data_IF_644428329271
#
_entry.id   IF_644428329271
#
_cell.length_a   1.000
_cell.length_b   1.000
_cell.length_c   1.000
_cell.angle_alpha   90.00
_cell.angle_beta   90.00
_cell.angle_gamma   90.00
#
_symmetry.space_group_name_H-M   'P 1'
#
loop_
_entity.id
_entity.type
_entity.pdbx_description
1 polymer ?
#
# COMPACT_ATOMS: atom_id res chain seq x y z
N UNK A 1 25.80 17.58 13.80
CA UNK A 1 25.47 16.54 12.40
C UNK A 1 25.96 17.06 11.53
N UNK A 2 26.65 16.15 10.88
CA UNK A 2 27.27 16.32 8.88
C UNK A 2 26.78 16.01 8.21
N UNK A 3 27.21 16.25 6.90
CA UNK A 3 27.03 15.09 5.89
C UNK A 3 26.25 14.03 5.70
N UNK A 4 27.10 12.81 6.61
CA UNK A 4 27.36 11.63 7.02
C UNK A 4 25.81 11.47 7.42
N UNK A 5 25.37 12.27 8.18
CA UNK A 5 24.24 11.48 9.21
C UNK A 5 22.84 12.27 7.74
N UNK A 6 23.04 13.11 7.60
CA UNK A 6 21.96 13.56 6.51
C UNK A 6 21.80 12.90 5.24
N UNK A 7 22.66 12.30 4.40
CA UNK A 7 23.02 11.02 4.19
C UNK A 7 21.99 9.73 4.58
N UNK A 8 22.76 9.19 5.37
CA UNK A 8 22.03 7.86 6.55
C UNK A 8 20.42 7.95 6.47
N UNK A 9 20.04 9.58 6.78
CA UNK A 9 18.81 9.64 6.84
C UNK A 9 18.10 9.86 5.74
N UNK A 10 18.67 9.87 4.41
CA UNK A 10 17.69 10.37 3.32
C UNK A 10 17.81 8.80 2.52
N UNK A 11 19.33 8.22 3.05
CA UNK A 11 19.18 6.51 2.63
C UNK A 11 18.31 5.55 3.23
N UNK A 12 18.34 5.80 4.51
CA UNK A 12 17.13 4.79 5.28
C UNK A 12 15.65 5.27 4.85
N UNK A 13 15.40 6.45 4.86
CA UNK A 13 13.83 6.86 4.28
C UNK A 13 13.71 6.24 3.11
N UNK A 14 14.82 6.40 1.80
CA UNK A 14 14.53 5.38 0.64
C UNK A 14 14.22 4.26 0.81
N UNK A 15 15.08 3.50 1.10
CA UNK A 15 15.15 2.24 1.49
C UNK A 15 13.61 1.80 2.37
N UNK A 16 13.38 2.33 3.70
CA UNK A 16 12.13 2.17 4.35
C UNK A 16 11.09 2.62 3.23
N UNK A 17 10.75 3.60 2.61
CA UNK A 17 9.72 3.50 1.60
C UNK A 17 9.69 2.77 0.69
N UNK A 18 10.65 2.38 -0.14
CA UNK A 18 10.96 1.42 -1.22
C UNK A 18 10.56 0.31 -1.49
N UNK A 19 11.89 -0.38 -1.07
CA UNK A 19 12.16 -1.75 -0.21
C UNK A 19 11.02 -2.36 0.50
N UNK A 20 10.69 -1.83 1.36
CA UNK A 20 9.87 -2.51 2.45
C UNK A 20 8.57 -2.61 2.74
N UNK A 21 7.72 -3.42 2.61
CA UNK A 21 6.58 -3.85 1.67
C UNK A 21 5.60 -2.54 2.70
N UNK A 22 5.98 -2.83 3.76
CA UNK A 22 5.11 -1.41 4.66
C UNK A 22 5.52 0.23 4.29
N UNK A 23 6.53 0.52 3.40
CA UNK A 23 6.13 1.83 3.44
C UNK A 23 5.69 1.81 1.68
N UNK A 24 5.84 1.26 1.02
CA UNK A 24 5.10 0.85 -0.60
C UNK A 24 3.47 1.18 -0.38
N UNK A 25 2.83 0.09 1.10
CA UNK A 25 1.55 0.01 1.10
C UNK A 25 1.24 1.47 1.40
N UNK A 26 1.42 2.27 2.44
CA UNK A 26 1.23 3.36 2.51
C UNK A 26 0.93 4.15 1.64
N UNK A 27 2.15 4.20 0.54
CA UNK A 27 1.77 5.07 -0.88
C UNK A 27 0.89 4.18 -1.80
N UNK A 28 0.56 3.27 -1.60
CA UNK A 28 -0.67 2.67 -2.59
C UNK A 28 -1.68 2.99 -1.89
N UNK A 29 -2.01 2.96 -0.79
CA UNK A 29 -3.49 3.15 0.29
C UNK A 29 -4.08 4.49 0.18
N UNK A 30 -3.02 5.38 -0.19
CA UNK A 30 -3.93 6.84 0.14
C UNK A 30 -3.96 7.14 -1.54
N UNK A 31 -3.61 6.96 -2.27
CA UNK A 31 -3.75 7.09 -4.16
C UNK A 31 -4.75 6.21 -4.83
N UNK A 32 -4.94 4.91 -4.32
CA UNK A 32 -6.05 3.95 -4.87
C UNK A 32 -7.26 4.03 -3.96
N UNK A 33 -8.56 4.15 -4.50
CA UNK A 33 -9.64 5.18 -3.69
C UNK A 33 -10.54 3.59 -3.96
N UNK A 34 -9.53 2.50 -3.87
CA UNK A 34 -11.11 1.26 -3.92
C UNK A 34 -11.11 1.13 -2.51
N UNK A 35 -12.37 1.51 -2.03
CA UNK A 35 -12.49 0.58 -0.59
C UNK A 35 -12.97 -0.91 -0.12
N UNK A 36 -12.11 -1.69 -1.07
CA UNK A 36 -11.84 -2.82 -0.54
C UNK A 36 -10.45 -3.00 -0.11
N UNK A 37 -9.83 -2.25 0.27
CA UNK A 37 -7.94 -2.54 0.11
C UNK A 37 -7.52 -1.77 1.71
N UNK A 38 -8.23 -1.71 2.62
CA UNK A 38 -7.29 -1.18 3.36
C UNK A 38 -6.30 -2.57 4.24
N UNK A 39 -6.39 -3.50 3.89
CA UNK A 39 -5.53 -4.70 4.31
C UNK A 39 -4.87 -5.36 3.10
N UNK A 40 -4.53 -5.01 1.69
CA UNK A 40 -3.74 -6.07 1.14
C UNK A 40 -2.81 -6.58 1.99
N UNK A 41 -2.56 -8.11 1.59
CA UNK A 41 -0.67 -8.34 1.89
C UNK A 41 0.17 -8.60 0.73
N UNK A 42 1.46 -8.91 0.77
CA UNK A 42 2.29 -9.36 0.61
C UNK A 42 2.87 -10.48 0.00
N UNK A 43 2.61 -11.42 -0.85
CA UNK A 43 3.26 -12.87 -0.19
C UNK A 43 4.63 -13.24 -1.02
N UNK A 44 5.25 -12.12 -1.72
CA UNK A 44 6.19 -12.37 -2.32
C UNK A 44 7.47 -12.27 -1.95
N UNK A 45 8.95 -12.54 -2.77
CA UNK A 45 10.14 -13.04 -2.02
C UNK A 45 10.65 -11.74 -1.16
N UNK A 46 10.40 -10.61 -1.18
CA UNK A 46 10.91 -9.69 -0.09
C UNK A 46 10.00 -9.73 1.38
N UNK A 47 8.76 -10.64 1.13
CA UNK A 47 8.37 -11.27 2.82
C UNK A 47 8.70 -11.86 3.70
N UNK A 48 10.30 -12.90 3.01
CA UNK A 48 10.37 -13.60 3.39
C UNK A 48 12.11 -12.97 4.53
N UNK A 49 12.23 -11.58 3.65
CA UNK A 49 13.43 -10.83 4.19
C UNK A 49 13.20 -10.05 5.21
N UNK A 50 11.65 -9.58 5.08
CA UNK A 50 10.72 -8.75 6.23
C UNK A 50 10.15 -9.96 6.91
N UNK A 51 10.58 -10.85 7.33
CA UNK A 51 9.86 -12.02 8.47
C UNK A 51 8.44 -12.19 8.44
N UNK A 52 8.45 -12.35 7.08
CA UNK A 52 6.96 -12.44 7.36
C UNK A 52 5.22 -11.51 7.43
N UNK A 53 6.19 -9.79 7.63
CA UNK A 53 4.94 -8.64 8.03
C UNK A 53 4.54 -8.48 6.70
N UNK A 54 4.46 -9.47 5.48
CA UNK A 54 3.32 -9.00 4.45
C UNK A 54 2.32 -9.89 4.92
N UNK A 55 2.46 -10.55 5.76
CA UNK A 55 0.89 -11.59 6.11
C UNK A 55 0.19 -10.25 6.89
N UNK A 56 -0.14 -9.03 6.31
CA UNK A 56 -0.54 -8.42 7.21
C UNK A 56 -2.24 -8.53 7.50
N UNK A 57 -2.85 -9.09 6.70
CA UNK A 57 -4.34 -9.61 7.04
C UNK A 57 -4.32 -10.40 7.96
N UNK A 58 -3.59 -11.70 7.77
CA UNK A 58 -3.63 -12.90 8.98
C UNK A 58 -3.17 -12.30 10.18
N UNK A 59 -1.80 -11.30 10.25
CA UNK A 59 -1.80 -10.41 11.22
C UNK A 59 -2.90 -9.91 12.24
N UNK A 60 -3.64 -9.00 11.31
CA UNK A 60 -4.62 -8.28 12.04
C UNK A 60 -5.66 -9.28 12.23
N UNK A 61 -6.14 -10.64 11.86
CA UNK A 61 -6.75 -11.23 12.44
C UNK A 61 -6.19 -12.10 13.45
N UNK A 62 -4.84 -12.78 13.23
CA UNK A 62 -4.72 -13.36 14.68
C UNK A 62 -3.18 -12.58 15.09
N UNK A 63 -3.49 -11.68 16.07
CA UNK A 63 -2.56 -10.71 16.18
C UNK A 63 -1.46 -11.17 17.27
N UNK A 64 -1.96 -12.43 17.61
CA UNK A 64 -1.11 -12.95 18.70
C UNK A 64 -0.37 -14.27 18.18
N UNK A 65 -0.26 -14.75 16.58
CA UNK A 65 -0.03 -15.32 16.21
C UNK A 65 1.53 -14.99 15.48
N UNK A 66 2.55 -15.31 15.88
CA UNK A 66 4.15 -14.61 15.05
C UNK A 66 4.08 -15.07 13.44
N UNK A 67 4.66 -13.88 13.06
CA UNK A 67 4.90 -13.86 11.76
C UNK A 67 5.37 -15.41 11.45
N UNK A 68 6.31 -16.10 12.22
CA UNK A 68 6.60 -17.03 11.26
C UNK A 68 5.58 -18.39 11.02
N UNK A 69 4.31 -18.52 11.72
CA UNK A 69 3.48 -18.87 11.62
C UNK A 69 2.06 -18.31 10.94
N UNK A 70 2.31 -17.28 10.53
CA UNK A 70 1.36 -16.31 9.27
C UNK A 70 1.13 -17.32 7.53
N UNK A 71 2.42 -18.07 7.34
CA UNK A 71 1.92 -18.54 5.90
C UNK A 71 1.25 -19.93 6.54
N UNK A 72 1.35 -20.71 8.15
CA UNK A 72 0.61 -21.79 8.26
C UNK A 72 -1.26 -21.35 8.54
N UNK A 73 -1.10 -20.35 8.56
CA UNK A 73 -2.67 -19.71 9.02
C UNK A 73 -3.34 -19.88 8.12
N UNK A 74 -2.62 -18.96 6.72
CA UNK A 74 -2.60 -19.12 5.21
C UNK A 74 -3.45 -20.13 4.88
N UNK A 75 -2.41 -21.21 4.94
CA UNK A 75 -2.37 -22.37 4.49
C UNK A 75 -3.65 -23.59 4.76
N UNK A 76 -4.19 -22.75 6.60
CA UNK A 76 -5.29 -23.45 6.94
C UNK A 76 -6.54 -22.93 6.44
N UNK A 77 -6.99 -21.48 6.48
CA UNK A 77 -7.67 -20.38 5.75
C UNK A 77 -7.76 -19.92 4.39
N UNK A 78 -6.97 -21.03 3.55
CA UNK A 78 -6.54 -20.94 2.16
C UNK A 78 -8.07 -19.71 1.35
N UNK A 79 -9.06 -19.88 1.79
CA UNK A 79 -10.14 -19.91 1.26
C UNK A 79 -10.53 -18.23 1.34
N UNK A 80 -10.25 -17.81 2.40
CA UNK A 80 -10.53 -16.53 2.97
C UNK A 80 -9.11 -15.83 2.47
N UNK A 81 -8.07 -15.71 2.04
CA UNK A 81 -7.15 -14.96 1.83
C UNK A 81 -6.88 -15.51 0.21
N UNK A 82 -7.22 -16.43 -0.89
CA UNK A 82 -6.54 -16.51 -2.27
C UNK A 82 -7.69 -15.53 -2.63
N UNK A 83 -7.98 -14.96 -2.22
CA UNK A 83 -8.75 -13.50 -3.54
C UNK A 83 -7.63 -12.58 -4.03
N UNK A 84 -7.90 -12.52 -5.03
CA UNK A 84 -6.81 -11.62 -5.75
C UNK A 84 -6.45 -10.64 -5.74
N UNK A 85 -8.14 -9.89 -5.23
CA UNK A 85 -8.38 -8.63 -5.07
C UNK A 85 -7.62 -7.91 -4.02
N UNK A 86 -7.08 -9.37 -2.89
CA UNK A 86 -6.35 -9.00 -1.15
C UNK A 86 -4.96 -9.30 -1.17
N UNK A 87 -4.54 -9.65 -2.95
CA UNK A 87 -3.24 -9.79 -3.20
C UNK A 87 -2.36 -8.51 -3.53
N UNK A 88 -1.39 -7.97 -2.53
CA UNK A 88 -0.50 -6.70 -3.02
C UNK A 88 -0.02 -6.99 -4.09
N UNK A 89 0.52 -6.86 -4.99
CA UNK A 89 0.93 -6.62 -6.50
C UNK A 89 2.58 -6.21 -5.78
N UNK A 90 3.14 -7.15 -6.86
CA UNK A 90 5.08 -7.15 -6.74
C UNK A 90 5.40 -5.20 -6.25
N UNK A 91 6.51 -5.14 -5.10
CA UNK A 91 7.18 -3.99 -5.30
C UNK A 91 7.63 -3.24 -6.21
N UNK A 92 7.40 -3.58 -7.50
CA UNK A 92 7.57 -2.99 -8.39
C UNK A 92 6.30 -2.86 -9.45
N UNK A 93 5.10 -3.30 -9.39
CA UNK A 93 3.99 -2.56 -9.49
C UNK A 93 3.70 -1.57 -8.40
N UNK A 94 3.95 -1.39 -7.41
CA UNK A 94 3.63 -0.04 -6.60
C UNK A 94 4.81 0.74 -6.85
N UNK A 95 5.47 0.93 -7.24
CA UNK A 95 7.02 1.84 -7.46
C UNK A 95 6.32 2.30 -8.41
N UNK A 96 5.97 1.40 -9.96
CA UNK A 96 5.22 1.43 -10.98
C UNK A 96 4.11 2.47 -11.14
N UNK A 97 3.26 1.88 -10.06
CA UNK A 97 2.18 3.05 -9.90
C UNK A 97 2.08 4.14 -8.99
N UNK A 98 3.55 4.69 -8.62
CA UNK A 98 3.34 5.33 -7.52
C UNK A 98 4.19 6.48 -8.50
N UNK A 99 5.29 6.13 -9.48
CA UNK A 99 5.75 6.90 -11.00
C UNK A 99 4.77 7.38 -11.68
N UNK A 100 3.95 6.66 -11.65
CA UNK A 100 2.51 7.11 -12.72
C UNK A 100 1.14 7.68 -12.02
N UNK A 101 1.45 7.67 -10.77
CA UNK A 101 0.38 8.56 -10.15
C UNK A 101 0.86 9.91 -9.97
N UNK A 102 1.86 10.19 -9.52
CA UNK A 102 2.77 11.91 -9.83
C UNK A 102 2.74 12.48 -10.97
N UNK A 103 2.77 11.36 -11.99
CA UNK A 103 2.59 11.92 -13.92
C UNK A 103 1.49 12.01 -14.06
N UNK A 104 0.43 12.01 -13.61
CA UNK A 104 -1.21 12.84 -14.30
C UNK A 104 -2.30 12.26 -13.49
N UNK A 105 -2.49 11.45 -12.66
CA UNK A 105 -3.46 11.18 -11.64
C UNK A 105 -3.89 12.37 -11.02
N UNK A 106 -3.07 12.95 -10.31
CA UNK A 106 -3.32 13.91 -9.21
C UNK A 106 -4.09 15.13 -9.88
N UNK A 107 -3.76 15.66 -11.22
CA UNK A 107 -4.46 16.44 -11.60
C UNK A 107 -5.88 16.24 -12.29
N UNK A 108 -6.17 15.19 -12.88
CA UNK A 108 -7.26 15.11 -13.41
C UNK A 108 -8.34 14.52 -12.37
N UNK A 109 -7.83 13.85 -11.12
CA UNK A 109 -8.48 14.29 -9.70
C UNK A 109 -9.43 15.16 -9.37
N UNK A 110 -8.04 16.22 -9.30
CA UNK A 110 -8.58 17.51 -8.62
C UNK A 110 -9.60 18.23 -9.67
N UNK A 111 -9.37 17.92 -10.92
CA UNK A 111 -9.83 18.49 -12.02
C UNK A 111 -11.60 18.00 -11.68
N UNK A 112 -11.85 16.24 -11.88
CA UNK A 112 -12.74 16.26 -11.51
C UNK A 112 -13.65 16.01 -10.20
N UNK A 113 -12.78 16.11 -9.13
CA UNK A 113 -13.47 16.92 -7.66
C UNK A 113 -14.13 18.00 -8.25
N UNK A 114 -13.27 19.11 -8.23
CA UNK A 114 -13.65 20.18 -8.83
C UNK A 114 -14.90 20.58 -9.60
N UNK A 115 -15.13 19.47 -10.96
CA UNK A 115 -16.08 19.43 -11.78
C UNK A 115 -17.68 18.97 -10.79
N UNK A 116 -17.73 17.80 -10.30
CA UNK A 116 -18.54 17.80 -9.08
C UNK A 116 -18.85 18.46 -8.36
N UNK A 117 -18.17 18.97 -7.17
CA UNK A 117 -18.35 20.40 -6.58
C UNK A 117 -19.19 21.56 -7.18
N UNK A 118 -18.32 21.98 -8.33
CA UNK A 118 -19.20 22.81 -8.87
C UNK A 118 -20.81 22.44 -9.32
N UNK A 119 -20.66 21.31 -9.65
CA UNK A 119 -22.50 21.06 -10.53
C UNK A 119 -23.12 20.76 -9.18
N UNK A 120 -22.51 20.62 -8.02
CA UNK A 120 -23.49 20.55 -6.85
C UNK A 120 -23.72 21.98 -6.19
N UNK A 121 -22.87 22.59 -6.40
CA UNK A 121 -22.97 23.95 -6.31
C UNK A 121 -24.61 24.78 -7.63
N UNK A 122 -24.08 24.46 -8.41
CA UNK A 122 -25.21 25.07 -9.22
C UNK A 122 -26.34 24.05 -9.29
N UNK A 123 -26.82 22.92 -8.98
CA UNK A 123 -28.13 22.34 -8.13
C UNK A 123 -28.29 23.18 -6.61
N UNK A 124 -27.69 23.49 -5.99
CA UNK A 124 -28.30 24.35 -5.17
C UNK A 124 -28.61 25.58 -5.14
N UNK A 125 -28.04 26.46 -6.82
CA UNK A 125 -28.97 27.91 -7.08
C UNK A 125 -29.91 28.23 -7.84
N UNK A 126 -30.39 26.86 -7.71
CA UNK A 126 -32.06 26.86 -8.91
C UNK A 126 -33.12 26.47 -7.74
#
# INVERSE_FOLDING_TARGET
>A
MGWKSLLYLLLSFWINDTIFVQGSKNFADHWVDDQVTHTNSYYGFFNLVNFNIGYHREHHDFPYVTGRYLPLVRKIAIEFYSDPRYIEKSIFTNIYCMLLAERGFGLKKFANKLTYNLKQLEDYRK
#
